data_IF_045563336510
#
_entry.id   IF_045563336510
#
_cell.length_a   1.000
_cell.length_b   1.000
_cell.length_c   1.000
_cell.angle_alpha   90.00
_cell.angle_beta   90.00
_cell.angle_gamma   90.00
#
_symmetry.space_group_name_H-M   'P 1'
#
loop_
_entity.id
_entity.type
_entity.pdbx_description
1 polymer ?
#
# COMPACT_ATOMS: atom_id res chain seq x y z
N UNK A 1 132.16 26.86 -34.10
CA UNK A 1 131.66 27.64 -33.75
C UNK A 1 129.92 27.11 -33.79
N UNK A 2 129.16 27.24 -32.57
CA UNK A 2 127.50 27.69 -32.91
C UNK A 2 127.38 26.13 -32.13
N UNK A 3 126.89 26.09 -30.82
CA UNK A 3 126.21 25.20 -29.82
C UNK A 3 124.90 26.32 -28.76
N UNK A 4 124.81 27.78 -29.13
CA UNK A 4 123.91 28.14 -28.34
C UNK A 4 122.38 28.41 -28.80
N UNK A 5 121.69 28.09 -29.67
CA UNK A 5 120.51 28.31 -30.01
C UNK A 5 119.63 26.87 -29.93
N UNK A 6 120.31 25.83 -29.62
CA UNK A 6 119.46 24.85 -28.89
C UNK A 6 118.97 24.54 -27.62
N UNK A 7 119.28 25.29 -26.96
CA UNK A 7 118.75 25.22 -25.54
C UNK A 7 117.70 26.53 -25.55
N UNK A 8 117.74 27.29 -26.00
CA UNK A 8 116.56 28.57 -26.00
C UNK A 8 115.22 27.89 -26.04
N UNK A 9 114.99 26.91 -27.16
CA UNK A 9 114.17 26.30 -27.84
C UNK A 9 113.57 25.18 -27.09
N UNK A 10 114.19 24.33 -26.33
CA UNK A 10 114.10 23.42 -25.29
C UNK A 10 113.34 24.10 -23.91
N UNK A 11 114.03 25.36 -23.50
CA UNK A 11 113.24 26.08 -22.66
C UNK A 11 111.93 26.46 -22.70
N UNK A 12 111.78 27.17 -23.97
CA UNK A 12 110.78 27.52 -23.60
C UNK A 12 109.43 26.65 -24.19
N UNK A 13 109.71 25.43 -24.92
CA UNK A 13 108.74 24.19 -24.88
C UNK A 13 108.52 23.77 -23.65
N UNK A 14 109.23 23.67 -22.60
CA UNK A 14 109.08 23.22 -21.56
C UNK A 14 107.80 24.04 -20.62
N UNK A 15 108.31 25.86 -20.80
CA UNK A 15 107.42 26.64 -20.02
C UNK A 15 106.25 26.77 -20.65
N UNK A 16 106.25 26.54 -22.24
CA UNK A 16 104.17 26.17 -22.50
C UNK A 16 104.03 24.88 -22.25
N UNK A 17 104.26 23.69 -22.08
CA UNK A 17 103.92 22.64 -21.40
C UNK A 17 103.35 22.49 -20.47
N UNK A 18 103.82 23.69 -19.27
CA UNK A 18 104.02 23.51 -17.88
C UNK A 18 102.75 24.52 -17.51
N UNK A 19 102.42 25.79 -18.23
CA UNK A 19 101.22 26.90 -18.47
C UNK A 19 100.14 26.10 -18.54
N UNK A 20 100.12 25.16 -19.87
CA UNK A 20 98.72 24.49 -20.21
C UNK A 20 98.05 23.39 -19.34
N UNK A 21 99.19 22.89 -18.67
CA UNK A 21 98.90 22.00 -17.52
C UNK A 21 97.63 22.49 -15.93
N UNK A 22 97.99 23.84 -16.20
CA UNK A 22 96.68 24.16 -14.83
C UNK A 22 95.32 24.88 -15.40
N UNK A 23 94.96 24.18 -15.98
CA UNK A 23 93.10 24.01 -15.94
C UNK A 23 92.44 23.34 -15.05
N UNK A 24 92.36 24.43 -14.29
CA UNK A 24 91.43 23.92 -12.87
C UNK A 24 89.98 24.15 -13.51
N UNK A 25 89.64 22.63 -13.60
CA UNK A 25 87.71 22.44 -14.09
C UNK A 25 87.79 23.02 -12.67
N UNK A 26 86.64 23.66 -12.60
CA UNK A 26 85.71 24.54 -12.16
C UNK A 26 84.75 23.30 -12.33
N UNK A 27 84.63 22.59 -10.85
CA UNK A 27 83.20 21.73 -10.63
C UNK A 27 82.15 22.46 -10.60
N UNK A 28 81.59 23.18 -11.58
CA UNK A 28 80.19 23.90 -11.44
C UNK A 28 79.62 23.08 -10.08
N UNK A 29 79.00 23.81 -9.11
CA UNK A 29 77.66 22.91 -7.98
C UNK A 29 76.79 23.01 -9.34
N UNK A 30 76.67 21.65 -9.09
CA UNK A 30 75.19 21.70 -9.91
C UNK A 30 73.85 22.04 -8.88
N UNK A 31 73.48 22.79 -9.59
CA UNK A 31 72.25 23.96 -9.00
C UNK A 31 71.16 22.25 -9.20
N UNK A 32 70.64 21.65 -8.46
CA UNK A 32 69.64 20.98 -8.29
C UNK A 32 68.42 21.67 -8.31
N UNK A 33 68.05 22.03 -9.50
CA UNK A 33 66.81 23.62 -9.71
C UNK A 33 65.83 22.15 -8.78
N UNK A 34 65.39 22.88 -7.67
CA UNK A 34 64.32 22.01 -6.77
C UNK A 34 62.86 21.76 -8.14
N UNK A 35 62.79 20.67 -8.19
CA UNK A 35 61.07 20.47 -8.88
C UNK A 35 60.06 20.75 -8.07
N UNK A 36 59.30 22.21 -8.52
CA UNK A 36 58.19 22.82 -8.15
C UNK A 36 56.90 22.02 -8.38
N UNK A 37 56.81 21.45 -7.15
CA UNK A 37 55.99 20.73 -7.56
C UNK A 37 54.23 21.35 -7.00
N UNK A 38 53.31 21.20 -7.51
CA UNK A 38 52.55 22.05 -7.40
C UNK A 38 51.44 20.81 -6.09
N UNK A 39 51.48 21.01 -4.97
CA UNK A 39 51.04 20.37 -4.22
C UNK A 39 49.54 20.86 -3.29
N UNK A 40 48.71 20.40 -3.30
CA UNK A 40 47.15 20.63 -2.66
C UNK A 40 46.80 19.74 -1.86
N UNK A 41 46.48 20.43 -0.61
CA UNK A 41 46.23 19.43 0.35
C UNK A 41 44.71 19.53 0.07
N UNK A 42 44.52 18.17 -0.03
CA UNK A 42 43.29 17.30 -0.26
C UNK A 42 42.31 18.06 1.54
N UNK A 43 41.67 18.77 1.84
CA UNK A 43 41.04 19.28 3.17
C UNK A 43 39.71 17.84 2.67
N UNK A 44 39.78 16.70 3.40
CA UNK A 44 38.60 16.34 3.79
C UNK A 44 37.77 17.08 4.40
N UNK A 45 36.90 18.20 3.30
CA UNK A 45 35.53 18.16 3.65
C UNK A 45 34.45 16.98 3.80
N UNK A 46 33.56 17.20 4.66
CA UNK A 46 32.16 16.79 4.76
C UNK A 46 31.68 17.14 3.56
N UNK A 47 31.66 16.23 2.90
CA UNK A 47 30.79 16.88 1.23
C UNK A 47 29.59 16.65 1.74
N UNK A 48 28.83 16.94 2.53
CA UNK A 48 27.50 16.56 3.07
C UNK A 48 26.99 16.48 1.31
N UNK A 49 26.59 15.26 0.93
CA UNK A 49 25.42 15.07 -0.30
C UNK A 49 24.40 15.51 0.44
N UNK A 50 23.87 16.55 0.13
CA UNK A 50 22.37 16.82 0.00
C UNK A 50 21.34 16.58 -1.09
N UNK A 51 20.70 15.59 -0.62
CA UNK A 51 19.64 14.69 -1.96
C UNK A 51 18.34 15.60 -1.62
N UNK A 52 17.83 16.12 -2.51
CA UNK A 52 16.49 16.37 -2.41
C UNK A 52 15.81 15.53 -3.06
N UNK A 53 14.71 14.79 -2.72
CA UNK A 53 13.60 13.84 -3.25
C UNK A 53 12.10 14.60 -3.10
N UNK A 54 11.31 14.35 -4.34
CA UNK A 54 9.73 15.02 -4.29
C UNK A 54 9.19 13.99 -3.85
N UNK A 55 8.29 14.22 -2.55
CA UNK A 55 7.20 13.32 -1.97
C UNK A 55 6.29 13.72 -1.16
N UNK A 56 5.04 12.81 -1.19
CA UNK A 56 4.06 13.03 -0.23
C UNK A 56 4.43 12.88 0.67
N UNK A 57 3.74 13.28 2.00
CA UNK A 57 3.35 13.12 3.24
C UNK A 57 2.37 12.55 3.56
N UNK A 58 2.40 10.97 3.81
CA UNK A 58 1.05 10.56 4.07
C UNK A 58 1.06 9.87 5.33
N UNK A 59 -0.20 9.53 6.09
CA UNK A 59 -0.69 8.56 7.04
C UNK A 59 -0.17 7.36 6.79
N UNK A 60 0.41 7.08 7.82
CA UNK A 60 1.16 5.65 7.99
C UNK A 60 -0.17 4.14 7.36
N UNK A 61 -1.17 4.88 8.06
CA UNK A 61 -2.04 3.93 8.04
C UNK A 61 -3.47 5.23 7.25
N UNK A 62 -4.03 4.54 5.88
CA UNK A 62 -5.06 5.10 5.65
C UNK A 62 -6.27 4.41 5.59
N UNK A 63 -7.55 4.37 6.13
CA UNK A 63 -8.82 3.69 6.25
C UNK A 63 -10.09 4.38 5.27
N UNK A 64 -10.62 3.70 4.57
CA UNK A 64 -11.96 4.07 3.76
C UNK A 64 -12.69 3.39 4.36
N UNK A 65 -13.88 4.70 5.00
CA UNK A 65 -14.54 4.15 5.56
C UNK A 65 -16.01 4.13 4.61
N UNK A 66 -17.03 3.39 4.40
CA UNK A 66 -18.17 3.17 3.81
C UNK A 66 -19.34 2.74 4.82
N UNK A 67 -20.59 3.05 4.57
CA UNK A 67 -21.58 1.96 4.99
C UNK A 67 -21.58 0.88 3.93
N UNK A 68 -22.42 0.10 5.00
CA UNK A 68 -22.77 -1.36 4.43
C UNK A 68 -24.35 -1.80 4.17
N UNK A 69 -24.85 -0.65 4.26
CA UNK A 69 -26.00 -0.36 4.15
C UNK A 69 -26.15 0.71 2.98
N UNK A 70 -27.02 0.92 1.91
CA UNK A 70 -27.22 1.41 0.95
C UNK A 70 -28.41 2.95 1.46
N UNK A 71 -27.67 4.12 0.78
CA UNK A 71 -29.16 5.22 1.64
C UNK A 71 -28.64 6.73 1.33
N UNK A 72 -29.31 7.48 1.94
CA UNK A 72 -29.03 8.88 1.79
C UNK A 72 -28.50 9.42 3.09
N UNK A 73 -27.29 10.33 2.97
CA UNK A 73 -26.93 10.69 4.18
C UNK A 73 -27.65 11.66 4.88
N UNK A 74 -28.41 11.23 6.01
CA UNK A 74 -29.00 12.14 6.54
C UNK A 74 -28.03 13.29 7.29
N UNK A 75 -26.97 13.22 7.74
CA UNK A 75 -26.14 13.88 8.91
C UNK A 75 -24.91 13.32 8.90
N UNK A 76 -24.33 14.93 8.61
CA UNK A 76 -22.63 15.01 9.22
C UNK A 76 -22.09 15.44 10.23
N UNK A 77 -21.47 14.34 10.94
CA UNK A 77 -20.73 15.11 12.65
C UNK A 77 -19.77 15.31 12.11
N UNK A 78 -18.67 15.35 11.11
CA UNK A 78 -17.14 15.47 10.98
C UNK A 78 -17.09 16.45 9.93
N UNK A 79 -16.06 17.18 10.25
CA UNK A 79 -15.65 18.13 9.26
C UNK A 79 -14.37 17.86 8.40
N UNK A 80 -14.18 18.32 7.60
CA UNK A 80 -13.04 18.03 6.56
C UNK A 80 -11.86 18.59 7.47
N UNK A 81 -10.80 17.58 7.47
CA UNK A 81 -9.62 17.86 8.44
C UNK A 81 -9.70 17.50 9.73
N UNK A 82 -11.04 17.44 10.28
CA UNK A 82 -10.96 17.31 11.67
C UNK A 82 -10.51 16.12 12.28
N UNK A 83 -9.82 16.09 13.61
CA UNK A 83 -9.48 15.05 14.02
C UNK A 83 -10.55 13.90 14.92
N UNK A 84 -10.50 12.51 14.50
CA UNK A 84 -11.70 11.67 15.17
C UNK A 84 -10.91 10.93 15.99
N UNK A 85 -11.87 10.41 17.05
CA UNK A 85 -11.54 9.11 17.37
C UNK A 85 -12.20 7.80 18.10
N UNK A 86 -11.87 6.74 18.00
CA UNK A 86 -11.83 5.35 17.78
C UNK A 86 -13.71 5.85 18.66
N UNK A 87 -14.59 5.11 17.70
CA UNK A 87 -15.73 4.82 18.09
C UNK A 87 -16.95 6.45 17.68
N UNK A 88 -15.98 7.00 17.43
CA UNK A 88 -16.91 8.72 16.77
C UNK A 88 -17.70 8.60 15.75
N UNK A 89 -19.05 8.75 15.78
CA UNK A 89 -19.96 8.52 14.80
C UNK A 89 -19.46 9.81 13.82
N UNK A 90 -19.03 9.48 12.55
CA UNK A 90 -18.79 10.53 11.70
C UNK A 90 -19.92 10.99 10.47
N UNK A 91 -21.00 9.78 10.34
CA UNK A 91 -21.95 10.24 9.59
C UNK A 91 -23.05 8.89 9.53
N UNK A 92 -24.20 9.79 9.26
CA UNK A 92 -25.53 8.76 9.75
C UNK A 92 -26.44 8.73 8.25
N UNK A 93 -26.75 7.52 7.91
CA UNK A 93 -27.90 7.80 6.70
C UNK A 93 -28.98 7.41 7.33
N UNK A 94 -29.85 8.23 6.35
CA UNK A 94 -31.69 8.12 6.37
C UNK A 94 -31.87 6.37 6.37
N UNK A 95 -32.85 6.12 7.84
CA UNK A 95 -33.35 4.79 7.68
C UNK A 95 -34.72 4.60 7.35
N UNK A 96 -35.81 5.53 6.90
CA UNK A 96 -36.46 6.02 6.75
C UNK A 96 -37.02 4.34 5.29
N UNK A 97 -36.48 4.63 4.55
CA UNK A 97 -36.37 3.61 3.53
C UNK A 97 -36.45 1.99 4.15
N UNK A 98 -35.23 1.70 4.66
CA UNK A 98 -34.73 0.38 5.27
C UNK A 98 -35.85 -0.20 6.34
N UNK A 99 -36.58 0.78 7.14
CA UNK A 99 -37.45 0.68 7.55
C UNK A 99 -38.64 0.03 7.46
N UNK A 100 -39.00 0.85 6.30
CA UNK A 100 -40.13 0.42 5.46
C UNK A 100 -39.91 -0.74 4.81
N UNK A 101 -38.75 -1.13 4.37
CA UNK A 101 -38.84 -2.62 3.72
C UNK A 101 -39.04 -3.35 4.85
N UNK A 102 -37.99 -3.51 6.29
CA UNK A 102 -37.94 -4.42 7.19
C UNK A 102 -39.80 -4.31 7.58
N UNK A 103 -40.57 -3.60 7.73
CA UNK A 103 -42.01 -3.10 8.07
C UNK A 103 -42.44 -4.55 6.64
N UNK A 104 -42.51 -4.44 5.55
CA UNK A 104 -42.93 -4.80 4.73
C UNK A 104 -42.88 -6.10 4.54
N UNK A 105 -41.19 -6.92 4.95
CA UNK A 105 -41.15 -8.16 5.13
C UNK A 105 -41.77 -8.63 6.07
N UNK A 106 -41.58 -7.90 6.92
CA UNK A 106 -42.49 -8.50 8.33
C UNK A 106 -44.14 -8.67 8.01
N UNK A 107 -44.76 -8.13 7.08
CA UNK A 107 -46.12 -8.12 6.91
C UNK A 107 -45.84 -9.42 6.13
N UNK A 108 -45.12 -9.95 5.04
CA UNK A 108 -44.91 -11.06 4.19
C UNK A 108 -44.66 -12.18 4.69
N UNK A 109 -43.89 -12.30 5.97
CA UNK A 109 -43.58 -12.98 6.73
C UNK A 109 -44.77 -13.72 7.65
N UNK A 110 -45.35 -13.06 7.71
CA UNK A 110 -47.02 -12.82 8.90
C UNK A 110 -47.87 -13.75 7.88
N UNK A 111 -47.93 -13.39 6.77
CA UNK A 111 -48.70 -13.83 6.01
C UNK A 111 -48.11 -14.91 5.45
N UNK A 112 -47.17 -15.54 4.88
CA UNK A 112 -46.80 -16.64 5.17
C UNK A 112 -47.05 -17.74 6.51
N UNK A 113 -46.78 -17.56 7.24
CA UNK A 113 -46.96 -18.19 8.78
C UNK A 113 -48.58 -18.30 8.35
N UNK A 114 -49.23 -17.22 8.12
CA UNK A 114 -51.17 -17.62 8.11
C UNK A 114 -51.10 -18.89 6.93
N UNK A 115 -50.18 -18.78 5.97
CA UNK A 115 -50.70 -19.54 4.58
C UNK A 115 -50.76 -21.43 5.08
N UNK A 116 -49.00 -20.98 5.90
CA UNK A 116 -48.31 -22.46 6.22
C UNK A 116 -49.39 -22.91 7.07
N UNK A 117 -49.71 -22.16 8.31
CA UNK A 117 -50.63 -22.92 9.42
C UNK A 117 -51.73 -23.36 8.08
N UNK A 118 -52.70 -22.43 7.65
CA UNK A 118 -53.86 -23.38 7.14
C UNK A 118 -53.51 -24.31 6.61
N UNK A 119 -52.73 -24.39 5.10
CA UNK A 119 -52.36 -25.50 4.64
C UNK A 119 -51.69 -26.85 5.70
N UNK A 120 -51.02 -26.58 6.95
CA UNK A 120 -50.91 -27.52 7.96
C UNK A 120 -51.72 -28.59 8.48
N UNK A 121 -52.85 -27.44 8.69
CA UNK A 121 -54.08 -27.96 9.28
C UNK A 121 -55.18 -28.86 8.50
N UNK A 122 -54.72 -28.16 7.03
CA UNK A 122 -55.63 -29.19 6.33
C UNK A 122 -54.69 -30.57 6.05
N UNK A 123 -53.42 -30.58 5.95
CA UNK A 123 -52.55 -31.80 6.19
C UNK A 123 -52.60 -32.57 6.90
N UNK A 124 -53.22 -32.18 7.91
CA UNK A 124 -52.92 -33.23 9.04
C UNK A 124 -54.38 -33.83 9.33
N UNK A 125 -55.41 -33.09 8.61
CA UNK A 125 -56.67 -33.53 8.28
C UNK A 125 -57.25 -34.68 7.32
N UNK A 126 -56.29 -34.14 6.33
CA UNK A 126 -56.48 -34.98 5.21
C UNK A 126 -55.16 -36.51 5.13
N UNK A 127 -54.55 -36.37 5.97
CA UNK A 127 -53.50 -37.40 6.33
C UNK A 127 -54.26 -38.64 7.38
N UNK A 128 -55.53 -37.68 8.11
CA UNK A 128 -56.02 -39.02 9.07
C UNK A 128 -57.24 -39.36 8.03
N UNK A 129 -57.53 -38.78 7.35
CA UNK A 129 -58.71 -39.22 6.35
C UNK A 129 -57.70 -40.20 5.18
N UNK A 130 -56.74 -40.39 4.65
CA UNK A 130 -56.11 -41.05 4.10
C UNK A 130 -55.85 -42.66 4.70
N UNK A 131 -55.67 -41.90 5.88
CA UNK A 131 -55.18 -43.17 7.10
C UNK A 131 -56.72 -44.08 7.13
N UNK A 132 -57.78 -43.29 6.96
CA UNK A 132 -58.73 -44.43 7.02
C UNK A 132 -59.11 -45.16 5.90
N UNK A 133 -58.60 -44.66 4.57
CA UNK A 133 -59.12 -45.03 3.43
C UNK A 133 -60.27 -44.36 2.90
N UNK A 134 -60.98 -43.43 3.63
CA UNK A 134 -62.09 -42.45 2.78
C UNK A 134 -61.52 -40.97 1.69
N UNK A 135 -60.38 -40.78 1.70
CA UNK A 135 -59.91 -40.70 0.05
C UNK A 135 -59.48 -40.67 -0.66
N UNK A 136 -58.44 -40.54 -2.11
CA UNK A 136 -58.22 -40.87 -2.87
C UNK A 136 -56.64 -40.64 -2.69
N UNK A 137 -55.34 -41.48 -2.97
CA UNK A 137 -54.21 -41.13 -3.15
C UNK A 137 -53.78 -39.84 -3.50
N UNK A 138 -54.44 -39.72 -4.82
CA UNK A 138 -54.35 -38.17 -5.79
C UNK A 138 -55.25 -37.03 -4.87
N UNK A 139 -55.70 -37.41 -4.04
CA UNK A 139 -56.32 -36.00 -3.29
C UNK A 139 -55.40 -35.59 -1.89
N UNK A 140 -54.90 -36.85 -1.46
CA UNK A 140 -53.88 -36.76 -0.14
C UNK A 140 -52.75 -36.03 -1.15
N UNK A 141 -52.15 -36.34 -2.29
CA UNK A 141 -50.49 -36.11 -2.48
C UNK A 141 -51.16 -34.83 -3.31
N UNK A 142 -52.06 -34.10 -3.42
CA UNK A 142 -52.04 -32.57 -3.63
C UNK A 142 -52.32 -31.43 -2.73
N UNK A 143 -53.04 -32.51 -1.10
CA UNK A 143 -52.86 -31.12 -0.09
C UNK A 143 -51.01 -31.41 0.59
N UNK A 144 -50.59 -32.48 0.27
CA UNK A 144 -49.25 -32.51 0.64
C UNK A 144 -48.52 -31.84 -0.27
N UNK A 145 -48.90 -31.52 -1.48
CA UNK A 145 -47.72 -30.56 -1.93
C UNK A 145 -48.31 -29.15 -1.40
N UNK A 146 -49.46 -29.05 -1.39
CA UNK A 146 -49.85 -27.59 -0.92
C UNK A 146 -49.28 -27.49 0.33
N UNK A 147 -48.82 -27.91 1.02
CA UNK A 147 -48.11 -27.99 2.59
C UNK A 147 -46.55 -27.94 2.69
N UNK A 148 -46.55 -28.44 0.82
CA UNK A 148 -44.80 -28.54 0.80
C UNK A 148 -44.68 -26.80 0.35
N UNK A 149 -45.21 -26.36 -0.67
CA UNK A 149 -45.21 -24.84 -1.40
C UNK A 149 -45.67 -24.05 -0.09
N UNK A 150 -46.64 -24.26 0.85
CA UNK A 150 -46.54 -23.38 1.79
C UNK A 150 -45.41 -23.22 2.70
N UNK A 151 -45.12 -24.56 3.53
CA UNK A 151 -43.87 -24.77 3.87
C UNK A 151 -42.41 -24.03 3.31
N UNK A 152 -42.29 -24.04 1.82
CA UNK A 152 -41.38 -23.18 1.53
C UNK A 152 -41.46 -22.09 0.78
N UNK A 153 -42.58 -21.45 1.23
CA UNK A 153 -42.79 -19.94 0.91
C UNK A 153 -42.59 -19.07 2.21
N UNK A 154 -43.01 -20.18 3.50
CA UNK A 154 -42.66 -19.84 4.62
C UNK A 154 -40.95 -19.35 5.43
N UNK A 155 -40.16 -20.14 4.57
CA UNK A 155 -38.97 -19.99 4.45
C UNK A 155 -38.25 -19.08 4.13
N UNK A 156 -38.66 -18.97 3.19
CA UNK A 156 -37.99 -17.56 2.03
C UNK A 156 -38.57 -16.53 2.52
N UNK A 157 -40.13 -16.13 3.18
CA UNK A 157 -40.36 -14.77 3.27
C UNK A 157 -39.23 -14.90 4.97
N UNK A 158 -39.08 -15.63 5.83
CA UNK A 158 -38.14 -15.74 6.59
C UNK A 158 -37.17 -15.52 6.64
N UNK A 159 -36.21 -15.87 5.47
CA UNK A 159 -34.80 -15.19 4.98
C UNK A 159 -35.34 -14.10 4.02
N UNK A 160 -35.97 -13.28 3.60
CA UNK A 160 -36.32 -11.85 3.09
C UNK A 160 -36.52 -11.32 4.73
N UNK A 161 -37.23 -11.38 5.84
CA UNK A 161 -37.44 -10.97 6.78
C UNK A 161 -35.48 -10.89 7.54
N UNK A 162 -35.21 -11.89 7.67
CA UNK A 162 -33.82 -11.57 8.40
C UNK A 162 -33.17 -10.62 7.55
N UNK A 163 -32.44 -10.87 6.25
CA UNK A 163 -32.34 -10.09 5.02
C UNK A 163 -32.48 -8.28 5.37
N UNK A 164 -33.69 -8.17 5.83
CA UNK A 164 -34.38 -6.43 5.80
C UNK A 164 -33.85 -6.39 7.34
N UNK A 165 -33.68 -6.94 8.07
CA UNK A 165 -33.40 -6.90 9.99
C UNK A 165 -31.53 -6.19 9.46
N UNK A 166 -31.20 -7.50 9.13
CA UNK A 166 -29.51 -7.03 8.60
C UNK A 166 -29.28 -5.73 7.99
N UNK A 167 -29.73 -5.38 7.25
CA UNK A 167 -29.90 -4.37 6.47
C UNK A 167 -29.85 -2.80 7.18
N UNK A 168 -31.20 -3.37 7.76
CA UNK A 168 -31.80 -2.22 9.17
C UNK A 168 -30.83 -1.88 9.87
N UNK A 169 -29.95 -2.92 10.80
CA UNK A 169 -28.83 -3.22 11.51
C UNK A 169 -28.03 -2.44 11.63
N UNK A 170 -27.62 -2.77 10.15
CA UNK A 170 -26.04 -2.11 9.81
C UNK A 170 -26.23 -0.55 9.34
N UNK A 171 -27.69 0.22 9.05
CA UNK A 171 -27.61 1.35 9.19
C UNK A 171 -27.86 2.56 10.66
N UNK A 172 -27.95 1.88 11.89
CA UNK A 172 -28.02 2.56 12.74
C UNK A 172 -26.10 2.13 13.34
#
# INVERSE_FOLDING_TARGET
MKPRIRCLFGAGLIVLLVLGGAGCAKKQPVVEHPIVVQAETIQAGLQSASFTYAGDVRGRYESQFAFQAGGRISERMVSNGEAVKAGQALMRIDLADLKTQLERSRADLAAAEADYRLNELAYNRYKELARQEVISKGEFDNHTAQFQVSTAKLRAAEAAYRQAGQQYGYGT
#
